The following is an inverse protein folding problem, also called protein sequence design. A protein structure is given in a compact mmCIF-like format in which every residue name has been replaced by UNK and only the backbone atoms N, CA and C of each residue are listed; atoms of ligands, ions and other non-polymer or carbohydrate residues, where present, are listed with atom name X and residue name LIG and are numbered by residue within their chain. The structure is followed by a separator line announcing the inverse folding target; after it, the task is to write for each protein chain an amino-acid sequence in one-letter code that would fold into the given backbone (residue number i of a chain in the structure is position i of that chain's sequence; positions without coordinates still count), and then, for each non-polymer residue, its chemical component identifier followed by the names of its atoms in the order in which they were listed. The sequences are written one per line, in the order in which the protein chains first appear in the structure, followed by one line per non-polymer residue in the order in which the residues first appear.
data_IF_612550057953
#
_entry.id   IF_612550057953
#
_cell.length_a   1.000
_cell.length_b   1.000
_cell.length_c   1.000
_cell.angle_alpha   90.00
_cell.angle_beta   90.00
_cell.angle_gamma   90.00
#
_symmetry.space_group_name_H-M   'P 1'
#
loop_
_entity.id
_entity.type
_entity.pdbx_description
1 polymer ?
#
# COMPACT_ATOMS: atom_id res chain seq x y z
N UNK A 1 -1.71 -11.01 -6.57
CA UNK A 1 -2.45 -12.28 -5.87
C UNK A 1 -1.71 -12.90 -4.58
N UNK A 2 -2.13 -12.70 -3.92
CA UNK A 2 -1.93 -13.39 -2.18
C UNK A 2 -2.43 -14.39 -1.87
N UNK A 3 -2.42 -15.62 -1.45
CA UNK A 3 -3.39 -16.79 -0.38
C UNK A 3 -2.98 -16.34 1.02
N UNK A 4 -4.07 -16.19 1.60
CA UNK A 4 -4.09 -16.12 2.73
C UNK A 4 -3.49 -17.52 3.33
N UNK A 5 -3.72 -18.61 2.91
CA UNK A 5 -3.45 -19.73 3.96
C UNK A 5 -2.92 -20.91 2.60
N UNK A 6 -1.48 -21.01 2.20
CA UNK A 6 -1.03 -21.93 1.31
C UNK A 6 -0.93 -23.31 1.98
N UNK A 7 -1.01 -23.23 3.15
CA UNK A 7 -0.83 -24.99 3.55
C UNK A 7 -1.93 -25.44 3.26
N UNK A 8 -3.07 -25.54 2.80
CA UNK A 8 -4.60 -25.91 2.04
C UNK A 8 -4.09 -26.77 0.62
N UNK A 9 -2.90 -26.12 0.20
CA UNK A 9 -2.52 -26.55 -1.02
C UNK A 9 -2.08 -28.29 -1.25
N UNK A 10 -1.60 -28.53 0.82
CA UNK A 10 -1.21 -30.01 0.98
C UNK A 10 -2.42 -30.86 0.59
N UNK A 11 -3.36 -30.28 0.78
CA UNK A 11 -4.76 -31.45 0.53
C UNK A 11 -4.99 -31.82 -0.80
N UNK A 12 -4.75 -31.25 -1.65
CA UNK A 12 -4.60 -31.74 -2.78
C UNK A 12 -4.05 -32.93 -3.20
N UNK A 13 -2.48 -33.12 -2.81
CA UNK A 13 -2.09 -34.46 -3.48
C UNK A 13 -2.97 -35.51 -2.28
N UNK A 14 -3.24 -35.26 -0.96
CA UNK A 14 -3.73 -36.05 -0.03
C UNK A 14 -5.02 -36.39 -0.75
N UNK A 15 -6.16 -35.44 -1.37
CA UNK A 15 -6.87 -36.09 -1.99
C UNK A 15 -6.76 -36.94 -3.40
N UNK A 16 -5.51 -36.63 -4.16
CA UNK A 16 -5.58 -37.32 -4.79
C UNK A 16 -5.32 -38.70 -4.84
N UNK A 17 -4.10 -39.05 -3.14
CA UNK A 17 -3.87 -40.34 -3.34
C UNK A 17 -5.09 -41.05 -1.90
N UNK A 18 -6.37 -40.16 -2.02
CA UNK A 18 -7.44 -40.91 -1.18
C UNK A 18 -8.17 -41.31 -2.23
N UNK A 19 -8.20 -40.22 -3.28
CA UNK A 19 -9.25 -40.88 -4.69
C UNK A 19 -8.12 -42.22 -5.18
N UNK A 20 -7.41 -42.29 -5.17
CA UNK A 20 -6.46 -43.73 -6.03
C UNK A 20 -6.65 -44.78 -4.93
N UNK A 21 -6.81 -44.55 -3.42
CA UNK A 21 -7.27 -45.18 -2.62
C UNK A 21 -8.38 -46.29 -2.36
N UNK A 22 -9.43 -44.70 -2.75
CA UNK A 22 -10.82 -45.57 -2.20
C UNK A 22 -11.31 -45.08 -3.93
N UNK A 23 -12.05 -45.96 -4.72
CA UNK A 23 -12.58 -46.12 -5.54
C UNK A 23 -14.22 -45.40 -5.59
N UNK A 24 -14.74 -45.23 -4.36
CA UNK A 24 -15.64 -44.19 -3.85
C UNK A 24 -15.71 -43.04 -4.14
N UNK A 25 -14.53 -42.47 -4.23
CA UNK A 25 -14.81 -41.00 -4.41
C UNK A 25 -15.23 -40.19 -5.85
N UNK A 26 -15.15 -41.34 -6.92
CA UNK A 26 -15.63 -41.02 -7.91
C UNK A 26 -15.01 -39.99 -8.58
N UNK A 27 -13.17 -39.70 -8.20
CA UNK A 27 -12.39 -38.99 -9.14
C UNK A 27 -13.03 -39.02 -10.75
N UNK A 28 -14.08 -39.62 -11.35
CA UNK A 28 -13.76 -40.32 -13.20
C UNK A 28 -15.51 -38.75 -13.13
N UNK A 29 -15.98 -38.54 -12.10
CA UNK A 29 -17.16 -37.25 -12.63
C UNK A 29 -16.41 -36.43 -12.53
N UNK A 30 -16.39 -35.23 -13.41
CA UNK A 30 -16.15 -34.18 -14.08
C UNK A 30 -16.66 -33.02 -12.59
N UNK A 31 -17.87 -32.96 -12.44
CA UNK A 31 -18.36 -32.23 -11.99
C UNK A 31 -17.97 -32.55 -10.27
N UNK A 32 -17.31 -33.77 -9.73
CA UNK A 32 -17.11 -33.44 -8.36
C UNK A 32 -15.60 -33.33 -8.16
N UNK A 33 -14.74 -33.77 -9.43
CA UNK A 33 -13.60 -33.34 -9.22
C UNK A 33 -13.44 -31.51 -9.52
N UNK A 34 -14.14 -31.13 -9.98
CA UNK A 34 -14.30 -29.17 -10.23
C UNK A 34 -15.23 -28.83 -8.37
N UNK A 35 -15.86 -29.42 -8.59
CA UNK A 35 -16.09 -28.67 -6.58
C UNK A 35 -15.05 -29.03 -5.59
N UNK A 36 -14.17 -30.35 -5.78
CA UNK A 36 -12.59 -30.17 -4.65
C UNK A 36 -12.17 -29.06 -5.20
N UNK A 37 -12.12 -29.22 -6.28
CA UNK A 37 -10.68 -27.87 -6.41
C UNK A 37 -11.34 -26.75 -6.38
N UNK A 38 -12.64 -26.29 -6.62
CA UNK A 38 -13.39 -25.17 -5.96
C UNK A 38 -13.56 -25.20 -4.40
N UNK A 39 -13.31 -26.63 -3.58
CA UNK A 39 -13.38 -26.24 -2.15
C UNK A 39 -12.14 -26.01 -1.58
N UNK A 40 -10.58 -26.67 -2.43
CA UNK A 40 -9.38 -26.19 -2.02
C UNK A 40 -9.38 -24.53 -2.00
N UNK A 41 -9.58 -24.03 -3.78
CA UNK A 41 -9.34 -22.90 -3.96
C UNK A 41 -10.21 -21.84 -2.98
N UNK A 42 -11.30 -22.48 -2.41
CA UNK A 42 -11.54 -21.66 -1.48
C UNK A 42 -11.30 -21.46 0.03
N UNK A 43 -10.67 -22.52 0.30
CA UNK A 43 -9.79 -22.96 1.75
C UNK A 43 -8.56 -21.92 1.58
N UNK A 44 -7.86 -22.06 0.11
CA UNK A 44 -6.98 -21.21 0.19
C UNK A 44 -6.67 -19.64 0.21
N UNK A 45 -8.17 -18.87 0.70
CA UNK A 45 -8.60 -17.74 0.38
C UNK A 45 -7.58 -17.08 -0.70
N UNK A 46 -8.01 -16.92 -1.64
CA UNK A 46 -7.73 -16.34 -2.90
C UNK A 46 -8.14 -14.81 -2.82
N UNK A 47 -6.96 -13.92 -2.64
CA UNK A 47 -7.51 -12.23 -2.43
C UNK A 47 -6.87 -11.61 -3.59
N UNK A 48 -7.60 -11.86 -4.98
CA UNK A 48 -7.53 -10.72 -5.55
C UNK A 48 -7.66 -9.53 -5.43
N UNK A 49 -6.19 -8.66 -5.48
CA UNK A 49 -6.29 -7.78 -5.69
C UNK A 49 -6.85 -6.78 -6.78
N UNK A 50 -7.66 -6.68 -6.56
CA UNK A 50 -8.56 -5.86 -8.00
C UNK A 50 -8.17 -4.78 -8.27
N UNK A 51 -8.14 -3.77 -6.92
CA UNK A 51 -7.53 -2.43 -6.95
C UNK A 51 -5.99 -2.94 -6.56
N UNK A 52 -5.02 -2.53 -7.65
CA UNK A 52 -3.79 -1.86 -7.56
C UNK A 52 -4.47 -0.45 -7.99
N UNK A 53 -5.46 0.01 -6.18
CA UNK A 53 -5.24 1.35 -6.75
C UNK A 53 -4.07 1.78 -6.27
N UNK A 54 -3.02 2.37 -7.14
CA UNK A 54 -1.81 3.19 -6.27
C UNK A 54 -2.06 4.32 -5.24
N UNK A 55 -1.23 4.19 -4.35
CA UNK A 55 -1.67 4.91 -3.22
C UNK A 55 -0.63 6.41 -3.38
N UNK A 56 -2.28 7.79 -3.24
CA UNK A 56 -1.74 8.77 -3.47
C UNK A 56 -1.41 9.14 -1.94
N UNK A 57 0.08 9.24 -1.99
CA UNK A 57 0.51 9.97 -0.38
C UNK A 57 0.99 11.06 -0.55
N UNK A 58 0.37 12.06 0.62
CA UNK A 58 0.66 13.11 0.90
C UNK A 58 1.24 13.17 1.92
N UNK A 59 2.64 14.22 1.90
CA UNK A 59 3.75 14.13 3.18
C UNK A 59 3.35 15.53 3.18
N UNK A 60 3.12 16.50 4.37
CA UNK A 60 3.13 17.34 4.94
C UNK A 60 4.43 17.64 5.91
N UNK A 61 5.65 18.17 5.95
CA UNK A 61 6.74 18.66 5.94
C UNK A 61 6.91 20.25 6.80
N UNK A 62 7.23 20.18 8.28
CA UNK A 62 7.10 21.30 8.97
C UNK A 62 8.63 21.89 8.81
N UNK A 63 8.35 23.18 8.27
CA UNK A 63 9.36 23.96 7.81
C UNK A 63 9.99 25.31 8.81
N UNK A 64 8.73 25.21 10.17
CA UNK A 64 9.06 25.68 11.02
C UNK A 64 10.35 26.10 12.14
N UNK A 65 11.03 27.33 12.38
CA UNK A 65 12.39 27.02 13.40
C UNK A 65 12.52 26.41 14.17
N UNK A 66 11.40 25.67 14.82
CA UNK A 66 11.53 25.05 16.01
C UNK A 66 11.48 22.89 15.51
N UNK A 67 11.09 23.33 14.46
CA UNK A 67 11.09 22.01 13.64
C UNK A 67 12.38 21.68 13.30
N UNK A 68 13.01 22.59 12.73
CA UNK A 68 14.08 22.84 11.93
C UNK A 68 15.43 21.96 12.44
N UNK A 69 15.32 21.71 13.55
CA UNK A 69 16.94 21.08 13.95
C UNK A 69 16.72 19.31 13.87
N UNK A 70 15.32 19.36 14.16
CA UNK A 70 14.83 17.79 13.93
C UNK A 70 14.35 17.20 12.71
N UNK A 71 13.96 18.24 11.94
CA UNK A 71 13.30 17.68 10.65
C UNK A 71 14.78 18.01 9.30
N UNK A 72 15.79 18.57 9.57
CA UNK A 72 16.87 18.73 8.41
C UNK A 72 17.26 17.44 8.31
N UNK A 73 17.88 16.56 9.48
CA UNK A 73 18.41 15.25 8.99
C UNK A 73 17.30 14.36 8.49
N UNK A 74 16.48 14.38 9.37
CA UNK A 74 15.54 13.53 9.20
C UNK A 74 14.38 13.13 7.97
N UNK A 75 14.33 14.50 7.70
CA UNK A 75 13.72 14.49 6.08
C UNK A 75 14.20 13.86 5.32
N UNK A 76 15.30 13.90 4.58
CA UNK A 76 16.43 13.23 3.41
C UNK A 76 16.42 11.86 3.59
N UNK A 77 16.05 11.12 4.83
CA UNK A 77 16.36 9.66 4.99
C UNK A 77 14.18 8.71 4.89
N UNK A 78 13.61 9.99 5.44
CA UNK A 78 12.05 9.68 5.35
C UNK A 78 11.80 9.69 3.63
N UNK A 79 12.32 10.67 3.14
CA UNK A 79 12.36 10.67 1.25
C UNK A 79 12.76 9.43 0.66
N UNK A 80 14.35 9.73 1.59
CA UNK A 80 14.18 8.16 0.81
C UNK A 80 13.90 7.02 0.72
N UNK A 81 13.06 6.39 1.82
CA UNK A 81 12.43 5.81 2.24
C UNK A 81 11.19 5.54 1.63
N UNK A 82 10.56 6.53 1.35
CA UNK A 82 9.38 6.51 0.85
C UNK A 82 9.51 6.55 -1.02
N UNK A 83 10.48 7.20 -1.32
CA UNK A 83 10.70 6.67 -2.81
C UNK A 83 10.82 5.41 -3.02
N UNK A 84 12.09 5.00 -2.36
CA UNK A 84 12.16 3.87 -2.00
C UNK A 84 11.30 2.32 -1.94
N UNK A 85 10.45 2.87 -0.85
CA UNK A 85 8.88 1.94 -0.73
C UNK A 85 7.59 2.29 -2.01
N UNK A 86 8.11 3.06 -2.71
CA UNK A 86 7.34 3.69 -4.05
C UNK A 86 6.37 2.75 -4.83
N UNK A 87 5.50 2.33 -5.07
CA UNK A 87 4.75 0.94 -5.88
C UNK A 87 5.00 2.21 -7.44
N UNK A 88 4.73 1.04 -8.50
CA UNK A 88 4.94 1.41 -9.85
C UNK A 88 3.96 2.90 -10.26
N UNK A 89 2.86 2.39 -9.45
CA UNK A 89 1.18 2.75 -9.37
C UNK A 89 0.91 4.18 -8.73
N UNK A 90 2.33 4.21 -7.32
CA UNK A 90 1.96 5.20 -6.54
C UNK A 90 2.77 6.26 -6.86
N UNK A 91 1.90 7.55 -5.50
CA UNK A 91 2.10 8.98 -6.05
C UNK A 91 2.22 9.63 -4.78
N UNK A 92 3.75 10.46 -4.40
CA UNK A 92 4.05 10.80 -3.57
C UNK A 92 3.88 12.12 -3.66
N UNK A 93 3.19 13.45 -2.93
CA UNK A 93 3.11 14.69 -3.01
C UNK A 93 3.86 15.26 -1.54
N UNK A 94 4.50 16.29 -1.99
CA UNK A 94 5.32 16.54 -0.96
C UNK A 94 4.87 17.73 -0.61
N UNK A 95 4.72 18.58 0.57
CA UNK A 95 4.22 19.87 1.01
C UNK A 95 4.67 20.88 2.26
N UNK A 96 5.94 21.33 1.49
CA UNK A 96 6.32 22.28 2.45
C UNK A 96 5.88 23.42 3.62
N UNK A 97 5.20 23.42 5.24
CA UNK A 97 4.43 24.46 5.56
C UNK A 97 5.42 24.89 6.41
N UNK A 98 4.78 26.06 6.85
CA UNK A 98 5.11 26.94 8.37
C UNK A 98 4.07 27.80 8.68
N UNK A 99 4.39 29.11 8.23
CA UNK A 99 3.42 30.31 7.87
C UNK A 99 2.62 30.31 6.79
N UNK A 100 3.19 29.68 5.73
CA UNK A 100 2.64 28.92 4.52
C UNK A 100 2.84 27.58 4.02
N UNK A 101 1.40 27.58 3.06
CA UNK A 101 2.11 26.02 2.60
C UNK A 101 2.45 26.05 1.24
N UNK A 102 3.48 25.32 0.59
CA UNK A 102 3.45 25.54 -0.83
C UNK A 102 4.32 23.75 -1.06
N UNK A 103 3.36 23.82 -1.67
CA UNK A 103 3.71 22.49 -2.71
C UNK A 103 5.18 22.25 -3.35
N UNK A 104 5.85 21.43 -3.33
CA UNK A 104 7.07 21.43 -3.90
C UNK A 104 7.34 20.86 -5.30
N UNK A 105 6.47 20.34 -5.93
CA UNK A 105 6.20 20.10 -7.50
C UNK A 105 5.46 20.94 -8.15
N UNK A 106 5.24 22.13 -7.75
CA UNK A 106 4.56 23.09 -8.58
C UNK A 106 5.41 24.46 -8.10
N UNK A 107 5.83 24.80 -6.78
CA UNK A 107 6.93 26.14 -7.15
C UNK A 107 8.57 25.38 -6.54
N UNK A 108 8.77 27.30 -6.48
CA UNK A 108 10.58 26.62 -6.32
C UNK A 108 10.91 26.04 -5.17
N UNK A 109 12.37 25.97 -5.71
CA UNK A 109 12.60 24.56 -4.25
C UNK A 109 13.27 24.60 -3.38
N UNK A 110 13.04 26.26 -2.67
CA UNK A 110 13.50 26.91 -2.04
C UNK A 110 12.38 27.43 -1.36
N UNK A 111 12.13 27.15 0.02
CA UNK A 111 10.88 27.63 0.89
C UNK A 111 10.77 29.15 1.47
N UNK A 112 10.51 30.01 0.79
CA UNK A 112 10.35 31.64 1.34
C UNK A 112 9.29 31.68 2.35
N UNK A 113 8.54 30.77 2.53
CA UNK A 113 7.96 31.12 3.57
C UNK A 113 8.01 31.73 5.03
N UNK A 114 7.65 32.78 5.98
CA UNK A 114 7.61 33.02 7.51
C UNK A 114 8.05 31.32 8.25
N UNK A 115 9.64 31.11 8.62
CA UNK A 115 9.51 30.33 9.26
C UNK A 115 9.02 30.60 11.17
N UNK A 116 8.82 31.59 11.56
CA UNK A 116 8.34 31.46 12.96
C UNK A 116 7.13 31.10 13.25
N UNK A 117 6.08 30.92 12.17
CA UNK A 117 4.54 30.45 12.36
C UNK A 117 4.83 29.11 12.03
N UNK A 118 3.39 28.34 12.53
CA UNK A 118 3.32 27.22 12.25
C UNK A 118 1.70 26.72 12.41
N UNK A 119 1.03 27.11 11.03
CA UNK A 119 -0.31 27.48 10.75
C UNK A 119 -0.58 25.95 9.97
N UNK A 120 -0.48 25.03 10.75
CA UNK A 120 -1.37 23.42 10.45
C UNK A 120 -2.60 23.33 9.88
N UNK A 121 -3.84 23.63 10.30
CA UNK A 121 -4.79 24.27 9.58
C UNK A 121 -4.95 24.54 8.32
N UNK A 122 -4.10 25.54 7.79
CA UNK A 122 -4.16 26.10 6.79
C UNK A 122 -3.11 25.75 5.84
N UNK A 123 -2.42 24.80 6.03
CA UNK A 123 -1.37 23.95 5.75
C UNK A 123 -2.34 22.08 4.79
N UNK A 124 -3.55 22.09 6.08
CA UNK A 124 -4.35 21.02 5.62
C UNK A 124 -5.23 21.49 4.69
N UNK A 125 -5.89 22.67 5.10
CA UNK A 125 -6.89 23.26 3.72
C UNK A 125 -6.11 23.34 2.34
N UNK A 126 -5.02 23.93 2.91
CA UNK A 126 -4.62 24.17 0.68
C UNK A 126 -4.23 22.61 0.00
N UNK A 127 -3.89 21.69 1.14
CA UNK A 127 -3.53 20.29 0.84
C UNK A 127 -4.79 19.54 0.13
N UNK A 128 -5.93 19.55 1.27
CA UNK A 128 -6.98 18.76 0.85
C UNK A 128 -7.69 19.97 -0.67
N UNK A 129 -7.04 20.84 -1.04
CA UNK A 129 -8.03 22.04 -1.91
C UNK A 129 -6.89 21.24 -3.22
N UNK A 130 -6.20 20.79 -3.30
CA UNK A 130 -5.35 19.76 -4.14
C UNK A 130 -5.11 18.39 -4.50
N UNK A 131 -6.05 17.71 -3.53
CA UNK A 131 -6.70 16.36 -3.69
C UNK A 131 -7.75 16.36 -5.13
#
# INVERSE_FOLDING_TARGET
MSFGAPEWFFLVPALVAAGWRWRGLRLHEPLRVVLLVGLVLALTEPRLRLASGGLDLWVLADRSDSAAAAMGQQAKEIETILEKSRGREDRVHYVDFAGEAVRRDKGDPVFEGELHHTRIGAALDYTLAQM
#
